data_IF_826127746732
#
_entry.id   IF_826127746732
#
_cell.length_a   1.000
_cell.length_b   1.000
_cell.length_c   1.000
_cell.angle_alpha   90.00
_cell.angle_beta   90.00
_cell.angle_gamma   90.00
#
_symmetry.space_group_name_H-M   'P 1'
#
loop_
_entity.id
_entity.type
_entity.pdbx_description
1 polymer ?
#
# COMPACT_ATOMS: atom_id res chain seq x y z
N UNK A 1 -13.51 11.14 -36.66
CA UNK A 1 -12.18 11.32 -36.12
C UNK A 1 -12.90 12.32 -34.72
N UNK A 2 -13.25 12.10 -33.16
CA UNK A 2 -13.45 12.79 -32.38
C UNK A 2 -11.92 13.42 -31.67
N UNK A 3 -12.06 14.69 -32.17
CA UNK A 3 -11.32 15.37 -31.59
C UNK A 3 -11.09 15.53 -29.87
N UNK A 4 -9.93 14.52 -29.23
CA UNK A 4 -9.46 14.52 -27.89
C UNK A 4 -9.23 15.96 -27.58
N UNK A 5 -10.06 16.78 -26.39
CA UNK A 5 -10.15 18.10 -25.91
C UNK A 5 -8.66 17.66 -24.99
N UNK A 6 -7.59 18.56 -25.92
CA UNK A 6 -6.41 18.80 -24.52
C UNK A 6 -7.02 19.61 -23.67
N UNK A 7 -6.72 19.70 -22.54
CA UNK A 7 -6.73 19.98 -21.34
C UNK A 7 -5.85 21.08 -21.33
N UNK A 8 -5.86 22.30 -21.17
CA UNK A 8 -5.28 23.64 -21.30
C UNK A 8 -5.22 24.29 -20.43
N UNK A 9 -5.24 23.47 -19.32
CA UNK A 9 -4.93 23.92 -17.83
C UNK A 9 -4.03 23.01 -17.20
N UNK A 10 -3.72 23.30 -15.62
CA UNK A 10 -2.98 22.60 -14.61
C UNK A 10 -4.05 21.53 -14.03
N UNK A 11 -3.77 20.71 -13.67
CA UNK A 11 -4.50 19.64 -12.76
C UNK A 11 -4.06 19.65 -11.42
N UNK A 12 -4.92 19.86 -10.18
CA UNK A 12 -4.68 19.63 -8.76
C UNK A 12 -4.58 18.17 -8.18
N UNK A 13 -3.43 18.08 -8.20
CA UNK A 13 -2.94 16.86 -7.39
C UNK A 13 -3.34 16.60 -5.87
N UNK A 14 -3.81 15.22 -5.40
CA UNK A 14 -3.55 15.50 -3.64
C UNK A 14 -2.12 14.65 -3.66
N UNK A 15 -1.45 15.58 -3.20
CA UNK A 15 0.14 15.69 -2.59
C UNK A 15 0.32 15.51 -0.90
N UNK A 16 1.10 14.25 -0.70
CA UNK A 16 2.01 13.83 0.56
C UNK A 16 3.04 15.00 0.58
N UNK A 17 3.73 15.81 1.13
CA UNK A 17 5.39 16.22 1.00
C UNK A 17 6.43 15.64 1.83
N UNK A 18 5.74 14.65 3.18
CA UNK A 18 6.63 14.15 3.55
C UNK A 18 6.36 13.03 4.16
N UNK A 19 6.54 11.91 3.88
CA UNK A 19 6.58 10.73 4.35
C UNK A 19 7.68 9.91 5.13
N UNK A 20 7.61 9.32 6.51
CA UNK A 20 8.64 8.84 6.52
C UNK A 20 7.80 7.42 6.63
N UNK A 21 9.20 6.48 6.22
CA UNK A 21 8.62 4.71 6.19
C UNK A 21 9.26 3.52 7.15
N UNK A 22 8.59 2.78 7.24
CA UNK A 22 9.36 2.07 8.40
C UNK A 22 10.75 1.28 8.36
N UNK A 23 11.73 1.93 7.18
CA UNK A 23 13.24 1.99 7.08
C UNK A 23 13.61 3.16 7.90
N UNK A 24 13.17 4.39 8.35
CA UNK A 24 13.34 5.24 9.40
C UNK A 24 13.24 4.57 10.46
N UNK A 25 14.34 5.05 11.60
CA UNK A 25 14.06 4.78 12.41
C UNK A 25 13.02 5.51 13.50
N UNK A 26 12.59 6.58 13.25
CA UNK A 26 11.96 7.84 13.62
C UNK A 26 10.18 7.10 13.27
N UNK A 27 10.07 5.95 12.66
CA UNK A 27 8.89 5.80 11.96
C UNK A 27 8.09 4.92 12.99
N UNK A 28 6.71 5.02 13.32
CA UNK A 28 5.70 4.66 14.47
C UNK A 28 4.18 4.99 13.46
N UNK A 29 4.33 3.48 12.78
CA UNK A 29 2.90 2.97 12.15
C UNK A 29 2.15 3.33 13.32
N UNK A 30 1.88 3.12 14.62
CA UNK A 30 1.04 3.29 15.35
C UNK A 30 1.38 3.68 17.16
N UNK A 31 0.71 4.75 17.02
CA UNK A 31 0.92 5.76 18.31
C UNK A 31 0.88 4.76 18.94
N UNK A 32 2.07 4.24 20.07
CA UNK A 32 2.08 3.38 21.51
C UNK A 32 1.70 1.67 21.00
N UNK A 33 2.29 1.38 20.02
CA UNK A 33 2.13 -0.47 19.40
C UNK A 33 3.56 -0.31 18.97
N UNK A 34 4.15 -1.35 19.79
CA UNK A 34 5.78 -1.39 19.19
C UNK A 34 5.62 -2.97 18.76
N UNK A 35 5.04 -3.68 19.25
CA UNK A 35 4.59 -5.50 19.09
C UNK A 35 4.19 -5.91 17.96
N UNK A 36 4.60 -6.77 17.20
CA UNK A 36 4.26 -7.98 16.35
C UNK A 36 2.65 -7.85 16.01
N UNK A 37 2.07 -8.08 17.18
CA UNK A 37 0.28 -8.68 17.48
C UNK A 37 -0.46 -7.19 17.33
N UNK A 38 0.35 -6.20 17.61
CA UNK A 38 -0.64 -5.06 17.19
C UNK A 38 -0.76 -4.55 16.09
N UNK A 39 -0.16 -4.76 15.15
CA UNK A 39 0.19 -4.78 13.92
C UNK A 39 -0.93 -5.40 13.14
N UNK A 40 -0.84 -6.84 13.37
CA UNK A 40 -1.93 -7.69 12.84
C UNK A 40 -3.38 -6.97 12.92
N UNK A 41 -3.34 -7.18 14.37
CA UNK A 41 -4.89 -6.92 15.01
C UNK A 41 -5.04 -5.29 15.00
N UNK A 42 -4.17 -4.68 14.05
CA UNK A 42 -4.38 -3.25 13.59
C UNK A 42 -5.23 -3.64 12.34
N UNK A 43 -4.17 -4.72 11.14
CA UNK A 43 -4.48 -4.50 10.06
C UNK A 43 -5.91 -5.19 9.74
N UNK A 44 -6.46 -6.30 10.69
CA UNK A 44 -7.47 -6.78 10.99
C UNK A 44 -8.74 -6.00 11.29
N UNK A 45 -8.46 -5.28 12.15
CA UNK A 45 -9.38 -3.89 12.44
C UNK A 45 -9.94 -3.12 11.31
N UNK A 46 -8.93 -2.95 10.76
CA UNK A 46 -9.08 -2.11 9.45
C UNK A 46 -9.91 -2.59 8.41
N UNK A 47 -9.99 -3.53 8.41
CA UNK A 47 -10.31 -4.64 7.17
C UNK A 47 -9.04 -5.36 5.89
N UNK A 48 -8.10 -4.44 6.21
CA UNK A 48 -6.85 -4.95 5.33
C UNK A 48 -6.34 -6.36 5.24
N UNK A 49 -6.46 -7.18 6.64
CA UNK A 49 -6.49 -8.51 6.26
C UNK A 49 -7.86 -9.10 6.90
N UNK A 50 -7.97 -10.01 6.96
CA UNK A 50 -9.36 -11.27 6.74
C UNK A 50 -8.45 -12.44 8.02
N UNK A 51 -9.72 -12.70 8.36
CA UNK A 51 -9.51 -14.08 9.47
C UNK A 51 -8.60 -15.15 9.52
N UNK A 52 -8.56 -15.36 8.02
CA UNK A 52 -7.58 -16.35 7.69
C UNK A 52 -6.55 -16.03 6.98
N UNK A 53 -5.34 -15.92 7.65
CA UNK A 53 -4.32 -15.23 7.98
C UNK A 53 -3.12 -15.43 6.78
N UNK A 54 -3.70 -16.34 5.95
CA UNK A 54 -2.65 -16.77 4.95
C UNK A 54 -2.18 -15.73 3.37
N UNK A 55 -3.02 -14.58 3.67
CA UNK A 55 -2.60 -13.84 2.78
C UNK A 55 -1.36 -12.52 2.85
N UNK A 56 -0.81 -12.95 3.52
CA UNK A 56 0.69 -12.29 3.85
C UNK A 56 1.73 -13.23 3.23
N UNK A 57 1.41 -14.50 3.45
CA UNK A 57 2.59 -15.60 2.60
C UNK A 57 2.05 -15.22 0.58
N UNK A 58 0.98 -14.72 0.53
CA UNK A 58 0.66 -14.40 -1.08
C UNK A 58 1.58 -12.93 -1.25
N UNK A 59 2.40 -12.62 -0.12
CA UNK A 59 3.21 -10.96 -1.15
C UNK A 59 4.58 -11.27 -0.28
N UNK A 60 4.83 -11.35 -1.68
CA UNK A 60 6.36 -11.73 -1.73
C UNK A 60 7.53 -10.87 -0.58
N UNK A 61 7.87 -11.37 1.11
CA UNK A 61 8.55 -10.80 1.86
C UNK A 61 10.13 -10.45 1.14
N UNK A 62 10.89 -10.68 -0.16
CA UNK A 62 12.19 -10.45 -0.88
C UNK A 62 11.91 -9.12 -1.17
N UNK A 63 13.04 -8.44 -0.61
CA UNK A 63 13.11 -6.93 -0.24
C UNK A 63 13.13 -6.12 1.26
N UNK A 64 12.23 -7.21 2.13
CA UNK A 64 11.71 -6.69 3.38
C UNK A 64 13.18 -7.72 4.22
N UNK A 65 12.86 -6.88 5.41
CA UNK A 65 13.85 -7.41 6.72
C UNK A 65 13.07 -8.31 7.61
N UNK A 66 11.76 -8.09 7.70
CA UNK A 66 11.07 -9.14 8.24
C UNK A 66 8.92 -9.08 7.76
N UNK A 67 8.60 -9.92 8.17
CA UNK A 67 7.06 -10.24 8.15
C UNK A 67 6.27 -8.48 8.15
N UNK A 68 6.51 -7.90 9.55
CA UNK A 68 5.93 -7.14 9.62
C UNK A 68 6.88 -6.03 9.32
N UNK A 69 7.77 -5.49 8.57
CA UNK A 69 8.48 -4.91 8.04
C UNK A 69 7.55 -4.39 6.33
N UNK A 70 7.14 -5.99 5.95
CA UNK A 70 6.63 -5.87 4.67
C UNK A 70 4.90 -5.79 4.92
N UNK A 71 4.35 -6.05 6.01
CA UNK A 71 2.71 -5.00 6.57
C UNK A 71 3.35 -4.16 6.83
N UNK A 72 4.07 -3.35 7.64
CA UNK A 72 3.90 -1.82 7.48
C UNK A 72 3.44 -1.10 6.43
N UNK A 73 4.65 -1.75 5.34
CA UNK A 73 4.71 -1.13 3.80
C UNK A 73 3.47 -1.07 3.20
N UNK A 74 2.63 -1.88 3.31
CA UNK A 74 1.48 -2.61 2.47
C UNK A 74 0.42 -1.89 3.05
N UNK A 75 0.26 -1.70 4.38
CA UNK A 75 -0.95 -0.82 5.01
C UNK A 75 -0.65 0.86 5.08
N UNK A 76 1.01 1.16 4.61
CA UNK A 76 1.29 2.55 4.32
C UNK A 76 0.97 2.62 2.69
N UNK A 77 0.85 1.38 1.91
CA UNK A 77 0.13 1.56 0.35
C UNK A 77 -1.24 1.87 0.50
N UNK A 78 -1.74 0.91 1.28
CA UNK A 78 -3.46 0.92 1.25
C UNK A 78 -4.07 2.64 2.04
N UNK A 79 -2.92 3.36 2.87
CA UNK A 79 -3.55 4.31 3.55
C UNK A 79 -3.15 5.06 2.24
N UNK A 80 -2.56 5.12 1.22
CA UNK A 80 -2.41 6.23 0.51
C UNK A 80 -3.17 6.36 -0.83
N UNK A 81 -3.88 4.83 -0.82
CA UNK A 81 -5.07 4.63 -1.64
C UNK A 81 -5.99 5.24 -1.25
N UNK A 82 -6.63 4.34 -0.16
CA UNK A 82 -7.53 5.02 0.66
C UNK A 82 -7.85 6.68 0.80
N UNK A 83 -6.74 7.22 1.00
CA UNK A 83 -6.48 8.85 0.85
C UNK A 83 -7.02 9.36 -0.41
N UNK A 84 -6.60 8.33 -1.37
CA UNK A 84 -6.19 9.25 -2.93
C UNK A 84 -5.35 10.05 -3.14
N UNK A 85 -3.99 9.82 -2.42
CA UNK A 85 -2.75 10.59 -2.69
C UNK A 85 -2.22 10.30 -4.46
N UNK A 86 -2.01 10.62 -5.13
CA UNK A 86 -1.45 10.87 -6.21
C UNK A 86 0.02 10.79 -6.53
N UNK A 87 0.52 11.84 -5.43
CA UNK A 87 1.85 12.36 -5.01
C UNK A 87 2.56 12.24 -3.89
N UNK A 88 3.46 11.09 -3.26
CA UNK A 88 4.09 11.33 -1.99
C UNK A 88 5.61 11.43 -2.21
N UNK A 89 6.11 12.45 -1.23
CA UNK A 89 7.67 12.60 -1.49
C UNK A 89 8.02 11.60 -0.22
N UNK A 90 9.06 10.68 -0.49
CA UNK A 90 9.32 9.74 0.84
C UNK A 90 10.93 10.15 0.71
N UNK A 91 10.86 10.59 2.31
CA UNK A 91 12.08 11.13 3.00
C UNK A 91 12.51 10.63 4.34
N UNK A 92 12.89 8.94 3.78
CA UNK A 92 13.58 8.56 5.48
C UNK A 92 15.14 9.22 5.49
N UNK A 93 15.13 9.86 6.91
CA UNK A 93 15.74 11.09 7.36
C UNK A 93 17.81 10.69 6.85
N UNK A 94 17.78 9.44 6.50
CA UNK A 94 19.49 8.78 5.96
C UNK A 94 19.10 8.10 4.92
N UNK A 95 18.21 7.49 4.27
CA UNK A 95 18.05 6.37 3.63
C UNK A 95 16.72 6.20 2.02
N UNK A 96 17.53 5.79 1.25
CA UNK A 96 16.46 5.44 0.13
C UNK A 96 15.53 4.47 -0.60
N UNK A 97 15.97 3.39 0.70
CA UNK A 97 15.55 2.20 0.50
C UNK A 97 14.19 1.93 0.88
N UNK A 98 13.24 2.98 1.82
CA UNK A 98 11.73 3.12 2.13
C UNK A 98 11.34 3.52 0.82
N UNK A 99 11.75 4.22 -0.12
CA UNK A 99 11.31 4.66 -1.51
C UNK A 99 11.20 3.44 -1.87
N UNK A 100 12.25 2.19 -2.20
CA UNK A 100 12.40 1.29 -2.69
C UNK A 100 10.97 0.32 -2.51
N UNK A 101 11.36 -0.07 -1.24
CA UNK A 101 9.83 -0.99 -0.95
C UNK A 101 9.02 -0.30 -0.46
N UNK A 102 8.46 1.02 -0.40
CA UNK A 102 6.93 1.76 -0.74
C UNK A 102 6.40 0.82 -2.62
N UNK A 103 7.63 1.40 -3.34
CA UNK A 103 7.56 1.12 -4.49
C UNK A 103 6.97 -0.43 -5.15
N UNK A 104 7.85 -1.53 -4.35
CA UNK A 104 7.77 -2.77 -4.32
C UNK A 104 6.13 -3.00 -3.64
N UNK A 105 5.76 -2.74 -2.33
CA UNK A 105 4.58 -2.99 -1.85
C UNK A 105 3.34 -2.41 -2.26
N UNK A 106 3.41 -1.30 -3.09
CA UNK A 106 2.37 -0.74 -4.31
C UNK A 106 2.34 -1.64 -5.37
N UNK A 107 2.96 -2.10 -6.22
CA UNK A 107 3.33 -2.73 -7.02
C UNK A 107 2.61 -4.33 -6.75
N UNK A 108 2.76 -4.78 -5.28
CA UNK A 108 2.42 -5.93 -4.67
C UNK A 108 1.01 -6.29 -4.96
N UNK A 109 0.51 -4.85 -4.23
CA UNK A 109 -0.69 -4.50 -3.33
C UNK A 109 -1.59 -4.27 -4.80
N UNK A 110 -1.28 -3.66 -5.65
CA UNK A 110 -1.95 -3.44 -7.47
C UNK A 110 -1.86 -4.70 -7.96
N UNK A 111 -0.75 -6.01 -8.08
CA UNK A 111 -0.90 -7.22 -8.15
C UNK A 111 -1.87 -8.40 -8.01
N UNK A 112 -2.32 -8.02 -6.67
CA UNK A 112 -3.00 -8.83 -5.74
C UNK A 112 -4.52 -8.25 -5.92
N UNK A 113 -4.92 -6.86 -6.23
CA UNK A 113 -6.36 -6.45 -6.12
C UNK A 113 -6.67 -6.91 -7.82
N UNK A 114 -5.97 -7.09 -8.81
CA UNK A 114 -6.03 -7.54 -10.09
C UNK A 114 -6.01 -8.85 -10.59
N UNK A 115 -5.75 -9.72 -9.24
CA UNK A 115 -6.03 -11.32 -9.28
C UNK A 115 -7.56 -11.22 -8.64
N UNK A 116 -7.72 -10.81 -7.67
CA UNK A 116 -8.93 -10.46 -6.73
C UNK A 116 -9.94 -10.05 -8.36
N UNK A 117 -9.94 -8.85 -8.69
CA UNK A 117 -10.85 -9.04 -9.55
C UNK A 117 -10.78 -9.47 -11.06
N UNK A 118 -9.72 -10.40 -11.04
CA UNK A 118 -9.81 -11.13 -12.49
C UNK A 118 -10.61 -13.09 -11.66
N UNK A 119 -10.41 -12.84 -10.82
CA UNK A 119 -11.30 -14.66 -9.92
C UNK A 119 -12.17 -14.30 -9.64
N UNK A 120 -13.10 -12.50 -10.10
CA UNK A 120 -14.65 -12.49 -10.11
C UNK A 120 -15.13 -12.51 -11.26
N UNK A 121 -14.61 -13.24 -12.63
CA UNK A 121 -14.79 -13.71 -14.15
C UNK A 121 -14.57 -14.62 -14.26
N UNK A 122 -15.32 -15.50 -14.50
CA UNK A 122 -16.87 -15.40 -14.84
C UNK A 122 -17.56 -16.76 -14.48
N UNK A 123 -18.62 -16.13 -13.41
CA UNK A 123 -19.53 -17.63 -13.08
C UNK A 123 -20.85 -16.65 -12.46
N UNK A 124 -21.96 -16.66 -13.24
CA UNK A 124 -23.28 -15.94 -12.86
C UNK A 124 -23.49 -14.22 -13.20
N UNK A 125 -23.69 -14.17 -14.44
CA UNK A 125 -25.02 -13.62 -15.02
C UNK A 125 -25.03 -13.88 -16.42
N UNK A 126 -26.40 -15.11 -16.73
CA UNK A 126 -26.85 -15.85 -17.16
C UNK A 126 -28.04 -14.77 -17.63
N UNK A 127 -27.74 -14.33 -18.88
CA UNK A 127 -29.38 -14.02 -19.32
C UNK A 127 -31.02 -14.36 -18.72
#
# INVERSE_FOLDING_TARGET
>A
MKKSTLKKYGQYHKCVFHIHTPASHDYTLIPGGTCSKTLIDYAMKIGFLRENFNEIEDFTYKGFKNQHECLSYLLLANKLVDEEIEIAVVTDHNCIDGFCKLADAIKNFKRKRRKDIKGFSTNNFGY
#
